data_IF_159014386873
#
_entry.id   IF_159014386873
#
_cell.length_a   1.000
_cell.length_b   1.000
_cell.length_c   1.000
_cell.angle_alpha   90.00
_cell.angle_beta   90.00
_cell.angle_gamma   90.00
#
_symmetry.space_group_name_H-M   'P 1'
#
loop_
_entity.id
_entity.type
_entity.pdbx_description
1 polymer ?
#
# COMPACT_ATOMS: atom_id res chain seq x y z
N UNK A 1 -29.58 29.58 0.98
CA UNK A 1 -27.79 28.42 0.72
C UNK A 1 -27.57 27.16 0.29
N UNK A 2 -27.42 27.27 -1.10
CA UNK A 2 -27.43 26.45 -1.96
C UNK A 2 -26.03 25.42 -1.17
N UNK A 3 -26.46 24.34 -1.13
CA UNK A 3 -25.67 23.05 -0.23
C UNK A 3 -24.79 22.16 -0.78
N UNK A 4 -25.22 22.19 -2.59
CA UNK A 4 -24.91 21.83 -3.68
C UNK A 4 -23.29 21.56 -3.67
N UNK A 5 -22.55 22.20 -2.96
CA UNK A 5 -21.10 22.17 -3.10
C UNK A 5 -19.88 22.00 -1.88
N UNK A 6 -20.82 21.44 -0.90
CA UNK A 6 -20.08 21.45 0.47
C UNK A 6 -19.82 19.71 0.30
N UNK A 7 -18.42 19.26 0.09
CA UNK A 7 -18.04 18.22 0.07
C UNK A 7 -18.09 18.04 1.60
N UNK A 8 -18.69 16.86 1.70
CA UNK A 8 -18.34 16.01 3.61
C UNK A 8 -17.63 14.80 3.57
N UNK A 9 -16.35 15.74 4.49
CA UNK A 9 -15.65 14.21 4.60
C UNK A 9 -15.98 13.60 5.72
N UNK A 10 -14.86 12.25 5.83
CA UNK A 10 -15.80 11.63 6.86
C UNK A 10 -15.19 12.13 8.23
N UNK A 11 -14.18 12.90 8.33
CA UNK A 11 -13.39 13.58 9.27
C UNK A 11 -14.22 15.27 10.06
N UNK A 12 -15.21 15.05 9.23
CA UNK A 12 -15.89 16.82 9.57
C UNK A 12 -17.54 16.11 10.59
N UNK A 13 -17.91 14.80 10.41
CA UNK A 13 -18.72 14.25 11.26
C UNK A 13 -18.45 13.77 12.54
N UNK A 14 -18.56 14.37 13.60
CA UNK A 14 -18.60 14.39 14.83
C UNK A 14 -19.35 12.87 15.01
N UNK A 15 -18.95 12.15 15.72
CA UNK A 15 -19.31 10.29 15.81
C UNK A 15 -20.38 10.63 17.17
N UNK A 16 -20.09 11.35 17.95
CA UNK A 16 -20.52 11.82 19.07
C UNK A 16 -22.03 11.82 19.27
N UNK A 17 -22.00 12.89 18.42
CA UNK A 17 -23.25 13.53 17.53
C UNK A 17 -24.36 12.42 17.71
N UNK A 18 -23.80 11.52 16.44
CA UNK A 18 -24.30 10.65 15.19
C UNK A 18 -24.77 9.30 16.49
N UNK A 19 -23.89 9.21 17.62
CA UNK A 19 -24.40 7.88 18.68
C UNK A 19 -25.50 8.75 19.68
N UNK A 20 -25.46 10.12 19.90
CA UNK A 20 -26.61 10.50 20.48
C UNK A 20 -27.88 10.76 19.88
N UNK A 21 -28.07 11.05 18.45
CA UNK A 21 -28.96 11.15 17.35
C UNK A 21 -29.34 9.52 17.52
N UNK A 22 -28.66 9.12 17.65
CA UNK A 22 -29.31 7.40 17.54
C UNK A 22 -30.05 7.04 18.96
N UNK A 23 -29.47 7.14 20.04
CA UNK A 23 -29.70 6.99 21.49
C UNK A 23 -31.16 7.75 21.30
N UNK A 24 -31.20 8.78 20.83
CA UNK A 24 -32.55 10.13 20.83
C UNK A 24 -33.17 8.93 19.85
N UNK A 25 -32.98 8.67 18.65
CA UNK A 25 -33.89 7.59 17.82
C UNK A 25 -34.48 6.60 18.72
N UNK A 26 -36.21 5.75 18.20
CA UNK A 26 -36.20 4.77 18.54
C UNK A 26 -36.24 3.59 17.61
N UNK A 27 -35.23 3.20 17.14
CA UNK A 27 -34.86 2.68 15.94
C UNK A 27 -34.22 1.19 17.06
N UNK A 28 -34.38 0.16 16.31
CA UNK A 28 -34.16 -1.15 16.51
C UNK A 28 -32.46 -1.90 16.42
N UNK A 29 -31.90 -0.56 16.36
CA UNK A 29 -30.15 -1.05 15.81
C UNK A 29 -29.82 -0.53 17.39
N UNK A 30 -29.32 -1.67 17.66
CA UNK A 30 -28.67 -1.16 20.03
C UNK A 30 -27.93 0.26 19.48
N UNK A 31 -27.76 0.88 19.91
CA UNK A 31 -26.94 2.12 20.01
C UNK A 31 -25.40 1.62 20.44
N UNK A 32 -25.22 1.26 20.99
CA UNK A 32 -23.40 0.31 21.39
C UNK A 32 -23.01 -0.22 19.93
N UNK A 33 -23.91 -0.87 19.02
CA UNK A 33 -23.06 -1.37 18.22
C UNK A 33 -23.21 -0.70 16.73
N UNK A 34 -24.19 -0.18 16.47
CA UNK A 34 -23.67 1.00 15.96
C UNK A 34 -23.07 2.09 15.90
N UNK A 35 -22.79 2.58 17.03
CA UNK A 35 -21.62 3.45 17.70
C UNK A 35 -20.17 2.76 17.61
N UNK A 36 -20.05 1.61 17.42
CA UNK A 36 -18.78 0.82 17.70
C UNK A 36 -18.38 0.74 16.11
N UNK A 37 -19.70 0.18 15.14
CA UNK A 37 -19.30 0.23 13.96
C UNK A 37 -18.99 2.06 13.24
N UNK A 38 -19.39 2.52 13.74
CA UNK A 38 -19.20 4.24 13.20
C UNK A 38 -17.58 4.28 13.42
N UNK A 39 -17.36 3.92 14.78
CA UNK A 39 -16.07 4.00 14.96
C UNK A 39 -14.89 3.45 14.68
N UNK A 40 -15.11 2.23 13.86
CA UNK A 40 -14.52 1.38 13.24
C UNK A 40 -14.62 2.42 11.89
N UNK A 41 -15.55 2.66 11.23
CA UNK A 41 -15.83 3.38 9.60
C UNK A 41 -14.14 4.58 9.42
N UNK A 42 -14.76 5.15 10.63
CA UNK A 42 -13.66 6.55 11.23
C UNK A 42 -12.22 5.60 11.17
N UNK A 43 -11.72 5.11 12.07
CA UNK A 43 -10.50 4.62 11.84
C UNK A 43 -10.07 4.17 10.84
N UNK A 44 -10.79 3.51 9.90
CA UNK A 44 -10.30 2.97 8.48
C UNK A 44 -10.44 4.04 7.56
N UNK A 45 -11.18 5.24 7.63
CA UNK A 45 -10.76 6.47 7.07
C UNK A 45 -9.50 7.13 7.29
N UNK A 46 -9.41 7.01 8.81
CA UNK A 46 -7.97 8.07 8.90
C UNK A 46 -7.06 7.30 8.63
N UNK A 47 -6.67 6.00 7.98
CA UNK A 47 -6.10 5.05 8.19
C UNK A 47 -5.28 4.87 6.32
N UNK A 48 -6.77 4.78 5.79
CA UNK A 48 -6.70 5.35 4.51
C UNK A 48 -6.00 6.45 4.00
N UNK A 49 -7.02 7.74 5.19
CA UNK A 49 -6.58 8.90 4.22
C UNK A 49 -4.96 9.08 4.89
N UNK A 50 -3.74 8.57 5.96
CA UNK A 50 -2.69 8.71 5.94
C UNK A 50 -2.12 7.94 4.95
N UNK A 51 -2.44 6.84 4.43
CA UNK A 51 -1.87 6.11 3.65
C UNK A 51 -1.83 6.42 2.07
N UNK A 52 -2.88 7.29 1.84
CA UNK A 52 -2.82 7.98 0.29
C UNK A 52 -1.70 9.39 0.59
N UNK A 53 -1.66 10.21 1.66
CA UNK A 53 -1.02 10.93 2.05
C UNK A 53 0.62 10.51 1.99
N UNK A 54 0.98 9.52 2.52
CA UNK A 54 2.37 8.94 2.55
C UNK A 54 2.87 8.25 1.16
N UNK A 55 1.88 7.48 0.34
CA UNK A 55 2.21 7.55 -0.98
C UNK A 55 2.07 8.46 -1.89
N UNK A 56 1.54 9.64 -1.70
CA UNK A 56 1.78 11.18 -2.06
C UNK A 56 3.09 11.62 -1.77
N UNK A 57 3.17 11.77 -0.65
CA UNK A 57 4.50 12.28 -0.61
C UNK A 57 5.77 11.57 -0.59
N UNK A 58 5.78 10.14 -1.33
CA UNK A 58 6.45 9.21 -1.49
C UNK A 58 7.16 9.47 -3.51
N UNK A 59 5.90 9.89 -4.05
CA UNK A 59 6.13 10.19 -4.80
C UNK A 59 7.23 11.60 -5.37
N UNK A 60 8.30 10.81 -6.09
CA UNK A 60 9.68 11.65 -6.46
C UNK A 60 9.74 11.59 -8.29
N UNK A 61 10.91 11.93 -8.49
CA UNK A 61 11.86 11.80 -9.85
C UNK A 61 11.75 10.59 -10.25
N UNK A 62 11.89 9.37 -9.03
CA UNK A 62 12.67 8.20 -9.46
C UNK A 62 11.96 7.22 -9.38
N UNK A 63 10.80 7.51 -8.66
CA UNK A 63 9.83 6.22 -8.50
C UNK A 63 8.61 7.19 -8.23
N UNK A 64 6.93 6.59 -9.21
CA UNK A 64 6.10 6.81 -8.81
C UNK A 64 5.56 5.84 -8.25
N UNK A 65 4.29 5.81 -7.56
CA UNK A 65 3.41 5.19 -6.79
C UNK A 65 1.65 5.48 -6.76
N UNK A 66 1.09 4.27 -6.57
CA UNK A 66 -0.60 4.16 -6.76
C UNK A 66 -0.55 3.55 -5.47
N UNK A 67 -2.11 3.85 -4.80
CA UNK A 67 -2.56 3.33 -4.02
C UNK A 67 -3.98 3.04 -3.91
N UNK A 68 -4.36 1.58 -4.34
CA UNK A 68 -5.59 1.28 -4.12
C UNK A 68 -6.01 0.65 -2.52
N UNK A 69 -7.37 1.43 -2.31
CA UNK A 69 -7.81 0.88 -0.87
C UNK A 69 -8.75 -0.56 -1.18
N UNK A 70 -8.91 -0.28 -2.71
CA UNK A 70 -10.04 -1.36 -2.75
C UNK A 70 -9.10 -3.49 -2.55
N UNK A 71 -8.09 -2.74 -2.66
CA UNK A 71 -7.30 -4.16 -2.97
C UNK A 71 -6.15 -4.15 -1.86
N UNK A 72 -6.11 -3.37 -1.12
CA UNK A 72 -4.96 -2.56 0.00
C UNK A 72 -3.73 -2.57 -0.49
N UNK A 73 -3.24 -2.47 -1.85
CA UNK A 73 -2.23 -2.87 -2.28
C UNK A 73 -1.60 -0.78 -3.03
N UNK A 74 -0.21 -1.09 -2.84
CA UNK A 74 0.85 0.02 -3.24
C UNK A 74 1.51 -0.24 -4.41
N UNK A 75 1.10 0.19 -5.61
CA UNK A 75 1.94 -0.28 -6.93
C UNK A 75 3.16 0.71 -7.02
N UNK A 76 4.59 0.13 -7.05
CA UNK A 76 5.84 1.11 -7.07
C UNK A 76 6.16 1.11 -8.66
N UNK A 77 6.07 2.05 -9.32
CA UNK A 77 6.54 1.87 -10.80
C UNK A 77 8.00 2.14 -10.80
N UNK A 78 8.92 1.12 -10.97
CA UNK A 78 10.29 1.40 -10.96
C UNK A 78 10.78 1.64 -12.65
N UNK A 79 12.07 1.82 -11.87
CA UNK A 79 12.69 2.04 -13.86
C UNK A 79 12.60 1.15 -14.49
N UNK A 80 12.99 1.62 -15.67
CA UNK A 80 13.01 -0.15 -16.70
C UNK A 80 11.46 -0.85 -17.03
N UNK A 81 10.45 0.00 -16.76
CA UNK A 81 8.35 -0.42 -17.23
C UNK A 81 8.66 -1.75 -16.07
N UNK A 82 9.01 -1.39 -14.79
CA UNK A 82 8.86 -2.93 -14.13
C UNK A 82 7.82 -2.05 -12.72
N UNK A 83 6.84 -2.68 -12.77
CA UNK A 83 5.61 -2.51 -11.34
C UNK A 83 5.84 -3.61 -10.47
N UNK A 84 5.64 -2.65 -8.85
CA UNK A 84 6.32 -3.70 -7.65
C UNK A 84 4.78 -3.91 -7.08
N UNK A 85 4.08 -4.52 -6.74
CA UNK A 85 3.27 -4.61 -5.95
C UNK A 85 3.09 -5.20 -4.26
N UNK A 86 2.74 -4.44 -3.53
CA UNK A 86 2.86 -4.30 -2.05
C UNK A 86 2.01 -4.20 -1.48
N UNK A 87 1.69 -5.69 -1.14
CA UNK A 87 0.13 -5.58 0.43
C UNK A 87 0.81 -4.94 1.05
N UNK A 88 -0.20 -3.85 1.20
CA UNK A 88 -0.49 -3.50 2.76
C UNK A 88 -0.59 -4.18 3.74
N UNK A 89 -0.72 -4.53 5.36
CA UNK A 89 -0.91 -4.57 6.42
C UNK A 89 -2.37 -3.63 7.36
N UNK A 90 -3.16 -4.29 7.79
CA UNK A 90 -4.66 -3.59 7.87
C UNK A 90 -4.28 -1.93 8.94
N UNK A 91 -2.99 -2.11 9.58
CA UNK A 91 -2.44 -1.13 10.38
C UNK A 91 -1.41 -0.31 10.16
N UNK A 92 -0.85 -0.53 8.85
CA UNK A 92 0.38 0.08 8.69
C UNK A 92 -0.16 1.94 7.73
N UNK A 93 0.00 3.01 7.94
CA UNK A 93 1.30 3.18 8.87
C UNK A 93 1.47 3.00 10.14
N UNK A 94 0.41 2.81 11.04
CA UNK A 94 0.46 2.69 12.42
C UNK A 94 1.15 1.98 13.30
N UNK A 95 0.94 0.60 12.38
CA UNK A 95 1.31 -0.75 13.47
C UNK A 95 3.13 -1.11 13.17
N UNK A 96 3.34 -1.94 14.29
CA UNK A 96 4.46 -2.40 13.84
C UNK A 96 4.97 -3.54 12.73
N UNK A 97 4.14 -3.61 11.90
CA UNK A 97 3.86 -4.67 10.65
C UNK A 97 4.37 -3.52 9.44
N UNK A 98 5.37 -4.31 8.71
CA UNK A 98 6.23 -4.18 7.24
C UNK A 98 5.17 -4.60 6.19
N UNK A 99 4.98 -3.40 5.53
CA UNK A 99 4.62 -4.16 3.80
C UNK A 99 5.30 -5.23 3.49
N UNK A 100 4.95 -5.90 2.64
CA UNK A 100 5.11 -7.45 1.83
C UNK A 100 5.02 -7.31 0.27
N UNK A 101 6.32 -7.57 -0.17
CA UNK A 101 6.20 -7.67 -1.95
C UNK A 101 5.48 -8.96 -2.06
N UNK A 102 4.18 -8.53 -3.21
CA UNK A 102 3.37 -9.72 -3.46
C UNK A 102 3.73 -9.92 -4.92
N UNK A 103 4.09 -9.38 -5.94
CA UNK A 103 4.99 -9.75 -7.07
C UNK A 103 5.34 -8.54 -7.74
N UNK A 104 6.35 -8.72 -8.74
CA UNK A 104 6.80 -7.74 -9.86
C UNK A 104 6.26 -8.69 -11.09
N UNK A 105 6.11 -7.23 -11.68
CA UNK A 105 5.52 -7.80 -13.19
C UNK A 105 6.22 -6.70 -14.10
N UNK A 106 6.51 -6.88 -15.48
CA UNK A 106 6.55 -6.19 -16.42
C UNK A 106 5.28 -4.90 -17.15
N UNK A 107 5.55 -3.96 -17.28
CA UNK A 107 4.65 -2.77 -17.50
C UNK A 107 4.95 -2.44 -18.51
N UNK A 108 6.07 -2.68 -19.34
CA UNK A 108 6.45 -2.03 -21.19
C UNK A 108 6.07 -2.57 -21.91
N UNK A 109 5.81 -2.71 -22.84
CA UNK A 109 5.53 -3.16 -24.02
C UNK A 109 6.69 -4.20 -24.69
N UNK A 110 8.03 -4.68 -24.31
CA UNK A 110 8.78 -5.38 -24.76
C UNK A 110 9.21 -6.26 -23.27
N UNK A 111 9.06 -7.60 -23.60
CA UNK A 111 9.11 -8.46 -22.77
C UNK A 111 10.76 -8.24 -22.28
N UNK A 112 10.92 -7.45 -20.73
CA UNK A 112 11.99 -7.83 -20.86
C UNK A 112 11.74 -9.13 -20.00
N UNK A 113 13.38 -10.14 -19.93
CA UNK A 113 13.90 -11.19 -20.34
C UNK A 113 13.89 -11.34 -18.63
N UNK A 114 13.21 -11.44 -17.80
CA UNK A 114 13.39 -11.48 -16.49
C UNK A 114 12.25 -13.31 -16.23
N UNK A 115 13.53 -14.01 -15.22
CA UNK A 115 13.23 -15.09 -14.92
C UNK A 115 11.69 -15.41 -14.11
N UNK A 116 10.92 -15.85 -14.26
CA UNK A 116 10.13 -16.87 -13.17
C UNK A 116 10.88 -16.67 -12.11
N UNK A 117 11.92 -17.42 -11.90
CA UNK A 117 12.64 -17.65 -10.54
C UNK A 117 13.80 -16.83 -10.09
N UNK A 118 14.48 -15.98 -10.53
CA UNK A 118 14.32 -14.60 -10.75
C UNK A 118 13.67 -13.60 -9.90
N UNK A 119 12.02 -13.48 -10.19
CA UNK A 119 10.54 -12.41 -9.75
C UNK A 119 10.79 -13.42 -8.19
N UNK A 120 10.77 -14.64 -8.17
CA UNK A 120 10.67 -15.28 -6.92
C UNK A 120 11.84 -15.37 -5.84
N UNK A 121 12.63 -15.56 -6.43
CA UNK A 121 14.14 -15.22 -5.43
C UNK A 121 13.90 -13.74 -4.68
N UNK A 122 13.89 -12.56 -5.74
CA UNK A 122 13.46 -11.27 -5.11
C UNK A 122 12.36 -10.99 -4.44
N UNK A 123 11.27 -11.62 -4.61
CA UNK A 123 10.51 -11.49 -3.68
C UNK A 123 10.70 -12.16 -2.40
N UNK A 124 11.17 -13.06 -1.82
CA UNK A 124 11.56 -14.07 -0.71
C UNK A 124 12.65 -13.50 -0.28
N UNK A 125 13.57 -12.91 -0.47
CA UNK A 125 14.83 -11.61 -0.39
C UNK A 125 14.18 -10.78 0.15
N UNK A 126 13.43 -9.80 -0.83
CA UNK A 126 12.72 -8.73 -0.21
C UNK A 126 12.04 -9.18 1.02
N UNK A 127 10.86 -9.95 0.77
CA UNK A 127 10.16 -10.29 2.19
C UNK A 127 11.39 -10.86 3.62
N UNK A 128 12.29 -10.99 3.45
CA UNK A 128 13.42 -11.43 4.15
C UNK A 128 13.61 -10.28 4.83
N UNK A 129 13.65 -9.19 5.08
CA UNK A 129 14.05 -7.72 4.86
C UNK A 129 13.53 -7.73 6.43
N UNK A 130 14.63 -6.90 7.27
CA UNK A 130 14.56 -6.39 8.19
C UNK A 130 13.05 -5.48 8.44
N UNK A 131 12.32 -5.47 9.44
CA UNK A 131 11.57 -5.13 9.72
C UNK A 131 11.36 -3.31 9.36
N UNK A 132 12.26 -2.73 9.79
CA UNK A 132 12.20 -1.32 9.90
C UNK A 132 12.58 -0.74 8.69
N UNK A 133 13.18 -1.38 7.60
CA UNK A 133 13.55 -1.17 6.47
C UNK A 133 11.69 -1.43 5.33
N UNK A 134 10.93 -1.95 5.96
CA UNK A 134 10.07 -2.85 5.25
C UNK A 134 8.65 -1.86 5.23
N UNK A 135 8.90 -1.29 7.07
CA UNK A 135 7.58 -0.51 7.18
C UNK A 135 7.77 0.92 6.66
N UNK A 136 9.27 1.32 5.88
CA UNK A 136 9.22 2.42 5.28
C UNK A 136 8.93 2.17 3.76
N UNK A 137 8.20 2.68 3.17
CA UNK A 137 7.55 2.40 1.90
C UNK A 137 8.52 2.77 0.61
N UNK A 138 9.51 4.05 0.22
CA UNK A 138 10.60 4.11 -0.14
C UNK A 138 11.52 3.55 0.14
N UNK A 139 11.79 3.20 1.58
CA UNK A 139 13.16 2.59 1.45
C UNK A 139 12.92 1.29 0.98
N UNK A 140 11.47 0.49 1.23
CA UNK A 140 11.23 -0.62 1.24
C UNK A 140 11.57 -0.90 -0.62
N UNK A 141 11.13 0.01 -1.70
CA UNK A 141 10.92 0.00 -2.63
C UNK A 141 12.37 -0.15 -3.76
N UNK A 142 13.17 0.90 -3.04
CA UNK A 142 14.72 0.68 -3.47
C UNK A 142 15.43 -0.29 -2.78
N UNK A 143 15.29 -1.17 -2.04
CA UNK A 143 15.80 -2.35 -1.50
C UNK A 143 15.40 -3.32 -2.57
N UNK A 144 13.81 -3.37 -2.97
CA UNK A 144 13.46 -4.04 -3.82
C UNK A 144 14.04 -3.92 -5.22
N UNK A 145 14.17 -2.38 -5.81
CA UNK A 145 15.01 -2.22 -7.18
C UNK A 145 16.01 -2.94 -6.72
N UNK A 146 17.04 -2.56 -5.66
CA UNK A 146 18.21 -3.09 -5.68
C UNK A 146 18.63 -4.55 -5.96
N UNK A 147 17.75 -5.68 -4.78
CA UNK A 147 17.88 -6.99 -4.86
C UNK A 147 17.95 -7.39 -6.28
N UNK A 148 16.13 -6.87 -6.78
CA UNK A 148 16.14 -7.00 -8.73
C UNK A 148 17.80 -6.67 -9.21
N UNK A 149 18.17 -5.58 -9.19
CA UNK A 149 19.21 -5.59 -10.40
C UNK A 149 20.28 -6.57 -10.27
N UNK A 150 20.85 -7.04 -8.26
CA UNK A 150 21.37 -7.66 -8.15
C UNK A 150 21.20 -9.50 -8.66
N UNK A 151 20.15 -9.29 -8.70
CA UNK A 151 20.19 -11.02 -9.10
C UNK A 151 20.00 -10.89 -10.86
N UNK A 152 19.04 -9.78 -11.04
CA UNK A 152 19.48 -9.68 -12.62
C UNK A 152 20.93 -9.82 -13.41
N UNK A 153 21.87 -9.20 -12.24
CA UNK A 153 23.51 -9.29 -12.87
C UNK A 153 23.85 -10.63 -12.70
N UNK A 154 23.26 -11.68 -11.68
CA UNK A 154 23.65 -12.49 -11.09
C UNK A 154 23.76 -13.90 -12.36
N UNK A 155 22.04 -13.42 -13.17
CA UNK A 155 21.94 -14.10 -13.67
C UNK A 155 22.93 -14.72 -15.03
N UNK A 156 22.85 -13.03 -15.68
CA UNK A 156 23.40 -12.63 -16.93
C UNK A 156 25.07 -13.23 -16.60
N UNK A 157 25.44 -13.33 -15.28
CA UNK A 157 26.68 -13.99 -15.24
C UNK A 157 26.68 -15.03 -14.93
N UNK A 158 26.07 -15.79 -14.54
CA UNK A 158 25.53 -17.35 -14.80
C UNK A 158 25.42 -18.12 -16.51
N UNK A 159 24.44 -17.26 -16.95
CA UNK A 159 24.68 -17.53 -18.65
C UNK A 159 25.82 -17.81 -19.03
N UNK A 160 26.67 -16.48 -18.83
CA UNK A 160 27.87 -16.62 -19.71
C UNK A 160 28.79 -17.27 -18.88
N UNK A 161 28.89 -17.75 -18.44
CA UNK A 161 30.25 -19.11 -17.76
C UNK A 161 29.34 -20.64 -17.90
N UNK A 162 28.58 -20.65 -18.56
CA UNK A 162 27.84 -21.98 -19.06
C UNK A 162 27.53 -21.92 -20.60
N UNK A 163 28.03 -20.82 -21.24
CA UNK A 163 28.22 -20.89 -22.78
C UNK A 163 29.60 -21.18 -23.37
#
# INVERSE_FOLDING_TARGET
>A
MELNKVQIFPADVCVDILIEKLKSSREVISAPSLGWLIRQCQQQIVINTLRRSLVNDANNSRHSFEYSDKDETIVAHLVGAIDAFFKISADWPLSSYGLKLISIRNSGTQPTNITLDLLCKTKELANGLELETRRHLVRFVDAVEEILVREMQSELHSSRVSA
#
